data_IF_689683895700
#
_entry.id   IF_689683895700
#
_cell.length_a   1.000
_cell.length_b   1.000
_cell.length_c   1.000
_cell.angle_alpha   90.00
_cell.angle_beta   90.00
_cell.angle_gamma   90.00
#
_symmetry.space_group_name_H-M   'P 1'
#
loop_
_entity.id
_entity.type
_entity.pdbx_description
1 polymer ?
#
# COMPACT_ATOMS: atom_id res chain seq x y z
N UNK A 1 19.99 -9.36 -14.47
CA UNK A 1 19.87 -8.52 -13.93
C UNK A 1 18.38 -8.51 -13.55
N UNK A 2 17.79 -7.72 -12.34
CA UNK A 2 16.43 -7.48 -12.32
C UNK A 2 15.93 -6.02 -12.44
N UNK A 3 15.04 -6.15 -13.72
CA UNK A 3 14.33 -4.57 -14.10
C UNK A 3 13.63 -3.78 -12.72
N UNK A 4 13.75 -2.50 -12.92
CA UNK A 4 12.56 -1.88 -11.59
C UNK A 4 11.19 -2.09 -11.57
N UNK A 5 10.71 -2.85 -12.43
CA UNK A 5 9.45 -3.30 -12.69
C UNK A 5 9.30 -4.38 -11.83
N UNK A 6 10.40 -5.49 -12.22
CA UNK A 6 10.16 -6.70 -11.29
C UNK A 6 10.47 -6.59 -10.01
N UNK A 7 11.36 -5.51 -9.45
CA UNK A 7 11.38 -5.32 -7.85
C UNK A 7 9.92 -4.90 -7.65
N UNK A 8 9.35 -3.64 -8.30
CA UNK A 8 8.70 -2.87 -7.87
C UNK A 8 6.92 -4.63 -7.89
N UNK A 9 7.28 -5.13 -8.97
CA UNK A 9 6.23 -6.17 -8.81
C UNK A 9 6.56 -7.25 -7.34
N UNK A 10 7.38 -7.40 -6.82
CA UNK A 10 8.05 -8.36 -5.67
C UNK A 10 7.42 -7.24 -4.20
N UNK A 11 7.79 -6.20 -4.56
CA UNK A 11 7.35 -5.27 -3.94
C UNK A 11 6.08 -5.08 -3.24
N UNK A 12 5.34 -4.86 -4.88
CA UNK A 12 3.67 -4.70 -4.71
C UNK A 12 2.79 -5.65 -3.82
N UNK A 13 3.30 -7.23 -4.17
CA UNK A 13 2.62 -8.29 -3.75
C UNK A 13 3.01 -8.23 -1.77
N UNK A 14 4.14 -7.97 -1.57
CA UNK A 14 4.76 -8.10 -0.49
C UNK A 14 3.90 -7.57 0.63
N UNK A 15 3.67 -6.27 0.32
CA UNK A 15 3.28 -5.18 1.29
C UNK A 15 1.39 -5.11 0.65
N UNK A 16 1.06 -5.54 0.25
CA UNK A 16 -0.35 -6.08 -0.25
C UNK A 16 -0.99 -7.08 0.41
N UNK A 17 -0.13 -8.14 0.51
CA UNK A 17 -0.35 -8.87 0.81
C UNK A 17 -0.31 -9.50 2.56
N UNK A 18 0.07 -8.07 3.00
CA UNK A 18 0.78 -7.70 4.28
C UNK A 18 1.75 -8.59 5.16
N UNK A 19 2.96 -8.78 4.35
CA UNK A 19 4.10 -9.31 5.00
C UNK A 19 5.08 -8.64 5.75
N UNK A 20 4.77 -6.83 6.01
CA UNK A 20 5.09 -5.92 6.77
C UNK A 20 6.87 -5.38 6.12
N UNK A 21 7.19 -4.58 6.72
CA UNK A 21 8.66 -3.97 6.56
C UNK A 21 9.62 -5.48 6.38
N UNK A 22 9.54 -6.68 6.95
CA UNK A 22 10.82 -7.63 6.72
C UNK A 22 10.35 -8.36 5.61
N UNK A 23 9.55 -8.13 4.70
CA UNK A 23 8.89 -8.69 3.32
C UNK A 23 9.11 -7.83 2.69
N UNK A 24 9.43 -6.67 2.44
CA UNK A 24 9.45 -5.28 2.45
C UNK A 24 11.22 -4.74 1.63
N UNK A 25 11.50 -4.87 2.84
CA UNK A 25 12.70 -4.46 3.16
C UNK A 25 14.09 -4.84 2.18
N UNK A 26 13.46 -6.11 1.05
CA UNK A 26 14.80 -6.57 0.45
C UNK A 26 14.66 -5.56 -0.87
N UNK A 27 13.39 -4.96 -1.15
CA UNK A 27 13.40 -4.36 -2.30
C UNK A 27 13.64 -2.88 -2.42
N UNK A 28 13.93 -2.41 -1.05
CA UNK A 28 13.83 -0.79 -0.65
C UNK A 28 15.07 -0.22 -0.14
N UNK A 29 15.12 0.99 -0.09
CA UNK A 29 16.04 1.65 0.70
C UNK A 29 15.75 1.57 1.90
N UNK A 30 16.92 1.10 2.61
CA UNK A 30 17.22 1.81 4.11
C UNK A 30 16.21 3.16 4.72
N UNK A 31 16.34 4.02 4.34
CA UNK A 31 15.45 5.50 4.10
C UNK A 31 14.32 5.86 3.41
N UNK A 32 14.21 4.50 2.86
CA UNK A 32 13.08 4.97 1.90
C UNK A 32 11.86 5.79 2.61
N UNK A 33 11.61 6.72 1.73
CA UNK A 33 10.45 7.66 1.76
C UNK A 33 8.96 7.13 1.49
N UNK A 34 7.93 7.80 1.87
CA UNK A 34 6.27 7.85 1.63
C UNK A 34 5.88 8.85 1.96
N UNK A 35 4.70 9.36 0.96
CA UNK A 35 3.88 10.40 1.17
C UNK A 35 2.38 9.76 0.58
N UNK A 36 1.31 10.41 1.16
CA UNK A 36 -0.16 10.03 0.91
C UNK A 36 -0.83 11.00 1.23
N UNK A 37 -1.85 11.91 0.39
CA UNK A 37 -2.39 13.11 0.55
C UNK A 37 -4.13 12.03 1.23
N UNK A 38 -3.94 11.42 2.69
CA UNK A 38 -5.02 10.76 3.04
C UNK A 38 -4.65 10.76 4.87
N UNK A 39 -6.35 11.16 5.01
CA UNK A 39 -6.02 11.09 6.57
C UNK A 39 -5.75 10.17 7.81
N UNK A 40 -5.84 9.32 7.15
CA UNK A 40 -5.57 7.76 7.85
C UNK A 40 -4.25 7.13 7.84
N UNK A 41 -3.43 8.23 6.93
CA UNK A 41 -1.85 7.98 7.04
C UNK A 41 -1.10 9.04 6.80
N UNK A 42 -1.70 10.49 7.22
CA UNK A 42 -0.92 11.61 7.74
C UNK A 42 0.36 12.16 8.62
N UNK A 43 0.44 10.41 9.61
CA UNK A 43 1.51 10.60 10.13
C UNK A 43 2.44 9.42 9.66
N UNK A 44 2.42 8.48 8.50
CA UNK A 44 3.30 8.07 8.00
C UNK A 44 4.14 8.36 6.95
N UNK A 45 5.06 8.45 7.41
CA UNK A 45 6.83 9.25 6.55
C UNK A 45 7.40 8.32 5.86
N UNK A 46 7.71 6.70 6.00
CA UNK A 46 8.93 6.10 5.76
C UNK A 46 7.87 4.91 4.96
N UNK A 47 8.45 4.08 4.16
CA UNK A 47 7.93 2.94 3.09
C UNK A 47 7.90 1.93 4.32
N UNK A 48 8.89 1.76 5.16
CA UNK A 48 8.76 0.90 6.82
C UNK A 48 7.84 1.16 6.96
N UNK A 49 7.13 2.54 7.72
CA UNK A 49 5.58 2.39 8.57
C UNK A 49 4.61 2.32 7.51
N UNK A 50 4.71 2.38 5.90
CA UNK A 50 3.46 2.34 5.28
C UNK A 50 2.98 0.61 4.99
N UNK A 51 4.51 0.03 4.83
CA UNK A 51 4.44 -1.34 5.14
C UNK A 51 3.74 -2.67 6.34
N UNK A 52 4.03 -1.58 7.36
CA UNK A 52 3.72 -2.40 8.80
C UNK A 52 2.47 -2.03 8.77
N UNK A 53 2.13 -0.79 8.59
CA UNK A 53 0.61 -0.06 8.26
C UNK A 53 -0.36 -1.11 7.46
N UNK A 54 0.25 -1.54 6.20
CA UNK A 54 -0.48 -2.64 5.54
C UNK A 54 -0.52 -4.06 6.45
N UNK A 55 0.41 -4.33 7.01
CA UNK A 55 0.29 -5.58 7.83
C UNK A 55 -0.83 -5.27 8.87
N UNK A 56 -0.42 -4.65 9.77
CA UNK A 56 -1.68 -4.02 10.31
C UNK A 56 -3.28 -3.77 9.99
N UNK A 57 -3.33 -3.26 9.21
CA UNK A 57 -4.87 -3.36 8.37
C UNK A 57 -5.42 -4.46 8.22
N UNK A 58 -4.59 -5.60 7.65
CA UNK A 58 -4.94 -7.14 7.62
C UNK A 58 -5.57 -7.70 8.57
N UNK A 59 -5.34 -7.38 9.96
CA UNK A 59 -5.41 -8.22 11.36
C UNK A 59 -7.12 -7.64 11.67
N UNK A 60 -7.70 -6.59 11.13
CA UNK A 60 -8.73 -5.94 11.35
C UNK A 60 -10.02 -6.19 9.86
N UNK A 61 -9.23 -6.16 8.87
CA UNK A 61 -10.21 -6.37 7.36
C UNK A 61 -9.46 -8.14 7.02
N UNK A 62 -9.45 -8.86 7.49
CA UNK A 62 -8.73 -10.17 7.27
C UNK A 62 -8.93 -10.81 5.81
N UNK A 63 -9.73 -10.86 5.56
CA UNK A 63 -10.30 -11.34 3.77
C UNK A 63 -9.83 -9.86 2.90
N UNK A 64 -9.03 -9.29 3.17
CA UNK A 64 -8.23 -7.94 2.29
C UNK A 64 -7.31 -8.16 1.19
N UNK A 65 -7.74 -7.87 0.10
CA UNK A 65 -7.12 -8.89 -1.07
C UNK A 65 -7.38 -7.43 -2.34
N UNK A 66 -6.34 -7.34 -3.09
CA UNK A 66 -6.52 -6.69 -4.27
C UNK A 66 -6.91 -7.06 -5.71
N UNK A 67 -7.15 -6.20 -6.44
CA UNK A 67 -7.08 -6.39 -7.56
C UNK A 67 -6.31 -5.33 -8.83
N UNK A 68 -5.15 -6.09 -9.13
CA UNK A 68 -4.36 -5.32 -9.69
C UNK A 68 -4.74 -5.19 -11.44
N UNK A 69 -5.32 -3.45 -11.98
CA UNK A 69 -5.81 -3.14 -12.67
C UNK A 69 -4.52 -2.47 -13.90
N UNK A 70 -3.82 -1.80 -13.35
CA UNK A 70 -2.70 -1.47 -14.11
C UNK A 70 -1.20 -1.81 -13.73
N UNK A 71 -0.05 -2.09 -14.87
CA UNK A 71 1.22 -1.90 -13.78
C UNK A 71 2.52 -1.38 -14.94
N UNK A 72 2.69 -0.23 -14.82
CA UNK A 72 3.18 1.13 -15.80
C UNK A 72 4.72 1.39 -15.17
N UNK A 73 5.77 1.28 -16.28
CA UNK A 73 7.19 1.25 -15.69
C UNK A 73 7.57 2.95 -16.69
N UNK A 74 8.03 4.36 -15.76
CA UNK A 74 8.33 4.93 -16.62
C UNK A 74 10.19 5.27 -16.63
N UNK A 75 10.55 4.80 -17.62
CA UNK A 75 12.29 4.21 -17.88
C UNK A 75 13.09 5.82 -17.60
N UNK A 76 12.36 6.32 -18.08
CA UNK A 76 13.08 8.17 -17.99
C UNK A 76 13.10 8.26 -16.79
N UNK A 77 12.11 8.67 -15.99
CA UNK A 77 12.03 8.96 -14.36
C UNK A 77 12.30 8.11 -13.39
N UNK A 78 12.50 6.91 -13.92
CA UNK A 78 12.98 5.80 -12.65
C UNK A 78 11.82 5.66 -11.72
N UNK A 79 10.16 5.53 -12.53
CA UNK A 79 9.38 5.31 -11.14
C UNK A 79 8.80 3.85 -11.82
N UNK A 80 7.71 2.97 -11.44
CA UNK A 80 7.04 2.32 -11.71
C UNK A 80 5.61 2.50 -10.83
N UNK A 81 4.46 2.45 -12.00
CA UNK A 81 3.25 3.23 -11.33
C UNK A 81 2.66 1.59 -11.37
N UNK A 82 1.59 1.54 -10.15
CA UNK A 82 0.63 0.29 -9.90
C UNK A 82 -0.40 0.59 -9.36
N UNK A 83 -1.63 0.68 -10.44
CA UNK A 83 -3.11 0.74 -9.77
C UNK A 83 -3.86 -0.68 -9.43
N UNK A 84 -4.40 -0.49 -8.45
CA UNK A 84 -5.51 -1.46 -7.91
C UNK A 84 -6.64 -0.75 -7.08
N UNK A 85 -7.38 -2.39 -6.57
CA UNK A 85 -8.23 -1.60 -6.56
C UNK A 85 -8.15 -2.54 -4.76
N UNK A 86 -9.18 -2.11 -3.94
CA UNK A 86 -8.51 -3.09 -2.35
C UNK A 86 -10.33 -3.28 -2.08
N UNK A 87 -9.98 -4.26 -2.00
CA UNK A 87 -11.81 -4.86 -1.21
C UNK A 87 -11.06 -5.29 -0.08
N UNK A 88 -12.43 -4.83 0.83
CA UNK A 88 -12.51 -6.43 2.22
C UNK A 88 -13.34 -5.77 2.84
N UNK A 89 -13.79 -6.75 4.76
CA UNK A 89 -14.59 -6.49 4.94
C UNK A 89 -14.07 -6.42 6.41
N UNK A 90 -14.74 -5.40 7.21
CA UNK A 90 -13.84 -5.05 8.32
C UNK A 90 -14.89 -6.02 9.38
N UNK A 91 -14.15 -7.22 9.65
CA UNK A 91 -14.75 -8.07 11.14
C UNK A 91 -14.05 -8.43 11.85
N UNK A 92 -12.45 -8.36 11.88
CA UNK A 92 -11.79 -8.00 13.01
C UNK A 92 -11.58 -7.75 13.94
N UNK A 93 -11.29 -7.45 15.13
CA UNK A 93 -10.70 -6.90 16.31
C UNK A 93 -9.37 -5.74 16.39
N UNK A 94 -9.42 -5.01 16.84
CA UNK A 94 -8.07 -4.15 16.89
C UNK A 94 -8.19 -2.68 15.90
N UNK A 95 -8.90 -2.79 15.10
CA UNK A 95 -9.48 -1.43 14.32
C UNK A 95 -9.62 -0.27 14.76
N UNK A 96 -10.10 1.22 14.08
CA UNK A 96 -10.43 1.86 15.10
C UNK A 96 -11.90 2.34 15.40
N UNK A 97 -12.47 1.04 15.64
CA UNK A 97 -13.74 1.04 15.87
C UNK A 97 -13.79 0.05 16.36
N UNK A 98 -15.06 -1.20 16.68
CA UNK A 98 -15.41 -2.26 16.88
C UNK A 98 -16.22 -2.76 15.30
N UNK A 99 -15.78 -4.09 15.29
CA UNK A 99 -16.34 -4.65 13.45
C UNK A 99 -17.31 -4.01 12.93
N UNK A 100 -17.74 -3.24 12.21
CA UNK A 100 -18.71 -2.87 11.85
C UNK A 100 -19.52 -3.58 10.75
N UNK A 101 -18.56 -4.94 10.26
CA UNK A 101 -19.51 -6.00 9.38
C UNK A 101 -19.65 -5.20 7.38
N UNK A 102 -19.28 -3.87 7.51
CA UNK A 102 -19.00 -3.38 6.38
C UNK A 102 -18.19 -3.83 4.87
N UNK A 103 -18.20 -3.41 4.36
CA UNK A 103 -17.12 -4.11 3.30
C UNK A 103 -16.81 -3.01 2.16
N UNK A 104 -15.48 -2.41 1.65
CA UNK A 104 -15.05 -1.80 0.60
C UNK A 104 -14.57 -2.10 -0.89
N UNK A 105 -14.48 -0.93 -1.31
CA UNK A 105 -13.98 -1.45 -2.84
C UNK A 105 -13.44 0.21 -3.50
N UNK A 106 -11.92 0.40 -3.44
CA UNK A 106 -11.71 1.29 -3.55
C UNK A 106 -9.97 1.36 -4.27
N UNK A 107 -10.53 2.38 -5.10
CA UNK A 107 -9.02 2.69 -6.10
C UNK A 107 -7.97 2.95 -5.15
N UNK A 108 -6.77 2.81 -5.92
CA UNK A 108 -5.03 3.17 -5.33
C UNK A 108 -4.57 3.19 -6.13
N UNK A 109 -3.53 4.30 -6.05
CA UNK A 109 -2.24 3.96 -6.81
C UNK A 109 -1.12 3.96 -6.41
N UNK A 110 0.18 2.99 -6.48
CA UNK A 110 1.56 3.37 -5.75
C UNK A 110 2.14 3.82 -7.12
N UNK A 111 3.03 5.11 -6.60
CA UNK A 111 3.67 5.69 -7.55
C UNK A 111 5.04 5.41 -7.18
N UNK A 112 6.10 3.90 -6.97
CA UNK A 112 7.16 4.05 -6.23
C UNK A 112 8.75 4.42 -7.52
N UNK A 113 9.21 5.59 -7.27
CA UNK A 113 10.64 5.57 -7.24
C UNK A 113 11.93 5.21 -7.04
N UNK A 114 12.86 4.83 -7.91
CA UNK A 114 13.72 4.11 -7.66
C UNK A 114 15.05 5.05 -7.57
N UNK A 115 16.46 4.28 -6.92
CA UNK A 115 17.46 4.59 -6.65
C UNK A 115 18.34 3.74 -7.08
N UNK A 116 19.01 3.25 -8.34
CA UNK A 116 19.32 2.15 -8.66
C UNK A 116 18.41 1.02 -9.06
N UNK A 117 18.06 -0.04 -8.67
CA UNK A 117 17.61 -1.64 -8.36
C UNK A 117 16.89 -0.90 -6.85
N UNK A 118 16.72 -0.44 -6.10
CA UNK A 118 16.10 -0.29 -4.86
C UNK A 118 14.73 1.11 -5.20
N UNK A 119 13.81 0.61 -4.17
CA UNK A 119 12.71 2.09 -3.84
C UNK A 119 12.97 2.70 -2.99
N UNK A 120 13.55 4.05 -3.29
CA UNK A 120 13.83 5.27 -2.45
C UNK A 120 12.74 6.17 -1.95
N UNK A 121 11.75 5.92 -2.52
CA UNK A 121 10.07 6.97 -2.16
C UNK A 121 9.09 5.87 -2.55
N UNK A 122 7.96 6.05 -2.10
CA UNK A 122 6.65 5.72 -2.68
C UNK A 122 5.30 7.11 -2.80
N UNK A 123 4.85 7.03 -3.16
CA UNK A 123 3.80 7.96 -3.28
C UNK A 123 2.61 7.05 -3.42
N UNK A 124 1.33 7.15 -2.41
CA UNK A 124 0.15 6.87 -2.70
C UNK A 124 -0.57 7.51 -2.47
N UNK A 125 -1.19 7.52 -4.18
CA UNK A 125 -2.82 8.63 -4.34
C UNK A 125 -3.94 7.32 -4.13
N UNK A 126 -5.03 7.82 -3.11
CA UNK A 126 -5.94 7.00 -2.26
C UNK A 126 -6.81 7.75 -2.15
N UNK A 127 -8.67 7.90 -2.52
CA UNK A 127 -9.42 8.46 -1.91
C UNK A 127 -10.19 8.00 -0.77
N UNK A 128 -8.88 8.34 0.36
CA UNK A 128 -9.62 8.04 1.87
C UNK A 128 -10.68 8.07 2.18
N UNK A 129 -11.37 8.91 2.30
CA UNK A 129 -12.59 9.75 2.62
C UNK A 129 -13.66 8.74 2.11
N UNK A 130 -13.71 8.47 0.80
CA UNK A 130 -14.83 7.18 0.69
C UNK A 130 -14.32 5.99 1.26
N UNK A 131 -13.37 5.00 1.12
CA UNK A 131 -13.17 3.98 1.63
C UNK A 131 -13.50 4.36 3.41
N UNK A 132 -13.02 5.38 4.14
CA UNK A 132 -13.21 4.96 5.33
C UNK A 132 -15.04 5.41 5.69
N UNK A 133 -15.63 5.84 4.91
CA UNK A 133 -17.25 5.72 4.99
C UNK A 133 -17.63 4.81 4.94
N UNK A 134 -17.32 3.78 3.69
CA UNK A 134 -18.00 3.06 3.12
C UNK A 134 -17.71 1.49 4.14
N UNK A 135 -16.68 1.71 4.85
CA UNK A 135 -16.26 0.88 6.04
C UNK A 135 -17.02 1.59 7.75
N UNK A 136 -17.52 2.62 7.14
CA UNK A 136 -18.29 2.89 8.23
C UNK A 136 -17.40 3.12 9.48
N UNK A 137 -16.34 4.19 9.44
CA UNK A 137 -15.43 4.59 10.05
C UNK A 137 -15.59 5.79 10.36
N UNK A 138 -16.49 6.69 9.92
CA UNK A 138 -17.07 8.09 9.93
C UNK A 138 -17.97 8.05 9.47
#
# INVERSE_FOLDING_TARGET
>A
MTSITGIARKFFEACETGKGWEGCKAYCKTDATFSAQAEPLAGVKTLQQYADWMKGLLTFIPDGRYELKSFGTDDERKSVCAYGVFSGTHTGQGGPCPPTGKSVKTDYVYVMDFDGEKIRHMTKIWHAGLAMKELGWI
#
